data_IF_845913484465
#
_entry.id   IF_845913484465
#
_cell.length_a   1.000
_cell.length_b   1.000
_cell.length_c   1.000
_cell.angle_alpha   90.00
_cell.angle_beta   90.00
_cell.angle_gamma   90.00
#
_symmetry.space_group_name_H-M   'P 1'
#
loop_
_entity.id
_entity.type
_entity.pdbx_description
1 polymer ?
#
# COMPACT_ATOMS: atom_id res chain seq x y z
N UNK A 1 12.33 4.47 -3.87
CA UNK A 1 12.21 4.90 -2.43
C UNK A 1 11.90 6.74 -2.04
N UNK A 2 11.17 6.47 -0.92
CA UNK A 2 10.46 7.92 -0.32
C UNK A 2 11.95 8.59 -0.30
N UNK A 3 11.88 10.15 -0.09
CA UNK A 3 12.85 11.12 0.25
C UNK A 3 11.81 12.25 0.55
N UNK A 4 12.62 13.18 1.83
CA UNK A 4 11.92 14.25 2.23
C UNK A 4 11.40 14.92 0.99
N UNK A 5 12.27 15.15 -0.26
CA UNK A 5 11.41 15.90 -1.98
C UNK A 5 10.42 15.51 -2.07
N UNK A 6 10.32 14.08 -1.66
CA UNK A 6 9.11 12.94 -2.66
C UNK A 6 7.91 13.56 -1.48
N UNK A 7 7.88 13.70 -0.37
CA UNK A 7 6.72 14.09 0.51
C UNK A 7 5.73 14.36 0.12
N UNK A 8 6.16 15.56 -0.47
CA UNK A 8 5.00 16.87 -1.23
C UNK A 8 3.94 15.64 -2.10
N UNK A 9 4.71 14.87 -2.92
CA UNK A 9 3.93 13.51 -3.94
C UNK A 9 3.32 12.51 -3.21
N UNK A 10 4.02 12.26 -2.26
CA UNK A 10 3.42 10.93 -1.68
C UNK A 10 2.13 11.50 -0.36
N UNK A 11 1.92 12.63 -0.17
CA UNK A 11 0.93 13.21 0.43
C UNK A 11 -0.24 13.63 -0.30
N UNK A 12 0.27 13.97 -1.92
CA UNK A 12 -0.87 13.92 -2.59
C UNK A 12 -1.44 12.68 -3.19
N UNK A 13 -0.40 11.82 -3.56
CA UNK A 13 -1.00 10.68 -3.86
C UNK A 13 -2.25 9.50 -2.73
N UNK A 14 -1.51 10.18 -1.30
CA UNK A 14 -2.34 9.51 -0.51
C UNK A 14 -3.95 10.37 -0.78
N UNK A 15 -3.92 11.47 -0.74
CA UNK A 15 -5.20 12.46 -0.51
C UNK A 15 -6.08 11.98 -1.74
N UNK A 16 -5.39 11.61 -2.74
CA UNK A 16 -6.18 10.95 -4.56
C UNK A 16 -6.33 9.49 -4.27
N UNK A 17 -5.96 8.75 -3.39
CA UNK A 17 -6.52 7.24 -2.64
C UNK A 17 -7.35 7.14 -1.85
N UNK A 18 -7.04 7.86 -1.16
CA UNK A 18 -8.82 8.58 -0.41
C UNK A 18 -9.89 8.86 -1.14
N UNK A 19 -9.80 9.88 -2.00
CA UNK A 19 -10.85 10.19 -2.86
C UNK A 19 -11.22 9.22 -3.18
N UNK A 20 -10.77 8.55 -4.11
CA UNK A 20 -10.91 7.29 -5.12
C UNK A 20 -11.61 6.16 -4.49
N UNK A 21 -11.62 6.17 -3.30
CA UNK A 21 -12.74 5.19 -2.74
C UNK A 21 -13.88 5.45 -2.24
N UNK A 22 -13.91 6.82 -2.08
CA UNK A 22 -15.22 7.25 -1.90
C UNK A 22 -15.79 6.84 -0.09
N UNK A 23 -14.68 6.90 0.47
CA UNK A 23 -14.98 6.21 1.95
C UNK A 23 -13.98 7.04 3.14
N UNK A 24 -14.68 7.37 3.97
CA UNK A 24 -13.84 8.37 5.06
C UNK A 24 -13.06 7.57 5.62
N UNK A 25 -11.59 7.34 5.81
CA UNK A 25 -10.43 6.93 6.13
C UNK A 25 -10.18 7.40 7.86
N UNK A 26 -10.74 8.04 8.29
CA UNK A 26 -11.02 8.65 9.33
C UNK A 26 -10.95 7.45 10.48
N UNK A 27 -11.29 6.42 10.10
CA UNK A 27 -11.13 5.26 11.23
C UNK A 27 -9.62 4.64 10.76
N UNK A 28 -8.86 4.85 10.54
CA UNK A 28 -7.19 4.66 9.80
C UNK A 28 -6.43 6.04 10.42
N UNK A 29 -6.89 7.13 11.32
CA UNK A 29 -6.23 8.10 11.65
C UNK A 29 -5.29 8.92 10.57
N UNK A 30 -6.12 8.73 9.35
CA UNK A 30 -5.35 8.98 7.94
C UNK A 30 -5.00 10.42 7.82
N UNK A 31 -6.09 11.46 8.44
CA UNK A 31 -5.22 12.96 8.53
C UNK A 31 -3.90 13.00 9.25
N UNK A 32 -3.56 12.23 10.44
CA UNK A 32 -2.46 12.34 11.27
C UNK A 32 -1.48 11.69 10.57
N UNK A 33 -1.65 10.94 10.08
CA UNK A 33 -0.96 9.47 9.36
C UNK A 33 -0.22 11.01 7.53
N UNK A 34 -1.23 11.89 7.22
CA UNK A 34 -0.52 12.73 6.75
C UNK A 34 0.43 13.56 6.80
N UNK A 35 -0.13 14.55 8.34
CA UNK A 35 0.79 15.45 8.95
C UNK A 35 2.25 14.41 9.81
N UNK A 36 1.85 13.41 9.92
CA UNK A 36 3.30 12.57 10.19
C UNK A 36 4.28 11.75 9.35
N UNK A 37 4.26 11.88 8.48
CA UNK A 37 4.62 10.83 7.19
C UNK A 37 6.00 11.40 7.39
N UNK A 38 7.10 10.40 6.88
CA UNK A 38 7.01 8.99 6.71
C UNK A 38 6.03 8.37 7.38
N UNK A 39 6.13 8.61 9.09
CA UNK A 39 5.58 7.65 10.46
C UNK A 39 5.70 6.28 10.67
N UNK A 40 4.93 5.65 10.69
CA UNK A 40 4.74 4.19 10.42
C UNK A 40 5.56 3.98 9.60
N UNK A 41 5.76 4.33 8.53
CA UNK A 41 6.17 3.64 6.73
C UNK A 41 7.59 4.22 6.58
N UNK A 42 8.01 4.26 7.90
CA UNK A 42 9.87 4.94 7.62
C UNK A 42 10.65 4.14 7.93
N UNK A 43 11.43 4.15 7.58
CA UNK A 43 12.96 2.59 7.58
C UNK A 43 13.52 2.88 9.13
N UNK A 44 13.88 1.59 9.73
CA UNK A 44 14.22 0.39 9.07
C UNK A 44 13.13 -0.69 8.69
N UNK A 45 12.12 0.02 9.79
CA UNK A 45 10.78 -0.93 9.46
C UNK A 45 9.56 -0.90 8.03
N UNK A 46 9.71 0.17 7.75
CA UNK A 46 8.80 0.44 6.43
C UNK A 46 9.63 1.40 5.20
N UNK A 47 8.64 1.30 4.34
CA UNK A 47 9.34 2.57 3.24
C UNK A 47 8.09 3.01 2.30
N UNK A 48 8.25 4.22 1.67
CA UNK A 48 7.03 4.56 0.86
C UNK A 48 7.91 4.49 -0.39
N UNK A 49 7.08 3.90 -1.60
CA UNK A 49 7.60 4.06 -2.68
C UNK A 49 6.96 4.62 -4.05
N UNK A 50 7.58 5.51 -4.73
CA UNK A 50 6.65 6.70 -5.17
C UNK A 50 7.32 5.77 -6.75
N UNK A 51 6.28 5.95 -7.98
CA UNK A 51 6.57 5.41 -8.68
C UNK A 51 6.08 6.62 -10.12
N UNK A 52 7.27 7.13 -10.91
CA UNK A 52 7.29 8.05 -11.83
C UNK A 52 6.96 7.66 -13.35
N UNK A 53 6.04 8.34 -14.26
CA UNK A 53 6.22 8.24 -15.46
C UNK A 53 6.87 9.44 -16.26
N UNK A 54 7.12 9.50 -16.95
CA UNK A 54 7.30 11.16 -17.64
C UNK A 54 7.63 11.90 -17.11
N UNK A 55 8.22 12.01 -15.68
CA UNK A 55 8.87 12.99 -14.53
C UNK A 55 7.73 13.22 -14.03
N UNK A 56 6.56 13.05 -14.07
CA UNK A 56 5.33 12.75 -13.25
C UNK A 56 5.52 11.45 -11.87
N UNK A 57 4.99 11.45 -11.10
CA UNK A 57 4.58 11.16 -9.94
C UNK A 57 2.96 10.45 -10.41
N UNK A 58 3.17 9.04 -10.59
CA UNK A 58 2.17 8.02 -11.06
C UNK A 58 1.53 7.01 -10.50
N UNK A 59 2.32 7.16 -9.08
CA UNK A 59 1.39 6.23 -8.65
C UNK A 59 2.17 6.17 -6.82
N UNK A 60 1.90 4.90 -6.05
CA UNK A 60 2.69 4.69 -4.32
C UNK A 60 2.23 3.51 -4.14
N UNK A 61 3.10 3.13 -2.96
CA UNK A 61 2.71 2.04 -2.18
C UNK A 61 3.56 2.22 -0.96
N UNK A 62 2.89 1.52 0.17
CA UNK A 62 3.57 1.81 1.68
C UNK A 62 3.74 0.62 2.15
N UNK A 63 4.64 0.69 3.03
CA UNK A 63 5.10 -0.89 3.70
C UNK A 63 5.15 -0.19 5.02
N UNK A 64 4.83 -0.93 6.19
CA UNK A 64 4.73 -1.19 7.76
C UNK A 64 4.74 -2.16 8.15
N UNK A 65 5.75 -2.16 9.69
CA UNK A 65 5.60 -3.32 10.14
C UNK A 65 4.28 -3.67 10.98
N UNK A 66 3.46 -4.70 10.88
CA UNK A 66 2.45 -4.95 11.41
C UNK A 66 2.88 -5.62 12.84
N UNK A 67 3.54 -6.71 13.23
CA UNK A 67 4.16 -7.54 14.43
C UNK A 67 5.37 -7.61 14.01
N UNK A 68 5.99 -8.46 15.17
CA UNK A 68 7.65 -8.86 14.79
C UNK A 68 8.14 -9.61 13.65
N UNK A 69 7.43 -10.26 12.72
CA UNK A 69 7.90 -11.17 10.97
C UNK A 69 6.79 -10.65 10.34
N UNK A 70 5.82 -10.01 10.43
CA UNK A 70 4.41 -9.65 9.52
C UNK A 70 4.51 -8.26 9.35
N UNK A 71 4.38 -8.15 8.24
CA UNK A 71 4.37 -6.54 7.47
C UNK A 71 3.02 -6.35 7.02
N UNK A 72 2.36 -5.07 6.77
CA UNK A 72 1.76 -4.38 5.91
C UNK A 72 1.90 -3.70 4.90
N UNK A 73 1.11 -4.32 3.46
CA UNK A 73 1.36 -3.24 2.38
C UNK A 73 0.17 -2.47 2.49
N UNK A 74 0.24 -1.11 2.58
CA UNK A 74 -0.62 -0.17 2.07
C UNK A 74 -0.55 0.60 1.13
N UNK A 75 -1.52 1.07 0.64
CA UNK A 75 -1.43 3.10 0.03
C UNK A 75 -1.17 2.79 -1.40
N UNK A 76 -1.34 1.26 -1.94
CA UNK A 76 -1.42 0.59 -3.53
C UNK A 76 -2.24 1.89 -4.58
N UNK A 77 -1.73 2.65 -4.89
CA UNK A 77 -2.71 3.23 -6.05
C UNK A 77 -1.85 4.03 -7.32
N UNK A 78 -2.48 4.04 -7.99
CA UNK A 78 -1.65 4.64 -9.37
C UNK A 78 -3.21 4.99 -10.26
N UNK A 79 -2.40 6.80 -10.80
CA UNK A 79 -3.36 7.60 -11.02
C UNK A 79 -4.00 6.51 -11.99
N UNK A 80 -5.08 7.27 -12.28
CA UNK A 80 -6.47 6.66 -13.48
C UNK A 80 -5.54 7.28 -15.00
N UNK A 81 -5.33 8.32 -15.15
CA UNK A 81 -3.98 8.59 -16.47
C UNK A 81 -3.30 7.86 -16.81
N UNK A 82 -2.45 6.75 -15.66
CA UNK A 82 -1.19 6.22 -15.35
C UNK A 82 -1.52 4.35 -15.69
N UNK A 83 -2.90 4.30 -15.45
CA UNK A 83 -3.33 2.67 -15.16
C UNK A 83 -3.11 2.26 -16.69
N UNK A 84 -3.01 0.72 -16.34
CA UNK A 84 -3.06 -0.64 -17.86
C UNK A 84 -1.40 -0.23 -18.37
N UNK A 85 -0.52 0.40 -17.67
CA UNK A 85 0.88 0.38 -18.12
C UNK A 85 1.75 -0.22 -17.27
N UNK A 86 0.92 -1.35 -16.11
CA UNK A 86 1.86 -2.06 -15.18
C UNK A 86 2.41 -1.63 -14.25
N UNK A 87 2.09 -0.27 -13.85
CA UNK A 87 2.80 0.32 -12.74
C UNK A 87 2.06 -0.44 -11.08
N UNK A 88 0.96 -0.14 -11.13
CA UNK A 88 0.64 -1.32 -9.52
C UNK A 88 1.32 -2.66 -9.61
N UNK A 89 1.59 -3.16 -10.70
CA UNK A 89 2.48 -4.69 -10.59
C UNK A 89 3.64 -4.41 -10.19
N UNK A 90 4.54 -3.01 -10.74
CA UNK A 90 5.74 -2.81 -10.66
C UNK A 90 6.26 -2.51 -9.31
N UNK A 91 5.14 -2.00 -8.24
CA UNK A 91 5.16 -1.03 -7.47
C UNK A 91 4.88 -2.24 -5.94
N UNK A 92 4.03 -3.39 -6.24
CA UNK A 92 3.76 -4.12 -5.49
C UNK A 92 5.30 -5.20 -5.26
N UNK A 93 5.44 -5.70 -6.55
CA UNK A 93 6.83 -6.26 -6.37
C UNK A 93 7.81 -5.57 -6.19
N UNK A 94 8.02 -4.50 -6.39
CA UNK A 94 9.25 -3.48 -5.34
C UNK A 94 8.95 -3.78 -4.02
N UNK A 95 7.88 -3.28 -3.23
CA UNK A 95 7.61 -3.22 -1.95
C UNK A 95 7.62 -4.96 -1.47
N UNK A 96 7.38 -6.22 -2.16
CA UNK A 96 7.46 -6.71 -1.26
C UNK A 96 9.03 -7.77 -1.38
N UNK A 97 9.52 -7.24 -2.69
CA UNK A 97 11.09 -7.34 -2.39
C UNK A 97 11.81 -6.58 -0.93
N UNK A 98 11.31 -5.43 -0.78
CA UNK A 98 11.91 -4.78 0.01
C UNK A 98 11.66 -5.48 1.31
N UNK A 99 10.49 -6.09 1.75
CA UNK A 99 9.82 -6.85 2.66
C UNK A 99 10.77 -7.72 2.73
N UNK A 100 11.23 -8.67 1.58
CA UNK A 100 11.72 -9.98 2.36
C UNK A 100 13.67 -9.26 2.81
N UNK A 101 14.09 -7.94 1.66
CA UNK A 101 15.01 -7.80 2.26
C UNK A 101 15.46 -7.32 3.94
N UNK A 102 14.26 -6.48 4.25
CA UNK A 102 14.43 -6.36 5.93
C UNK A 102 13.98 -7.72 6.55
N UNK A 103 13.54 -8.75 6.09
CA UNK A 103 13.75 -9.78 6.90
C UNK A 103 12.14 -10.12 7.47
N UNK A 104 10.50 -9.81 6.98
CA UNK A 104 9.54 -9.91 7.00
C UNK A 104 9.56 -11.86 6.55
N UNK A 105 9.00 -12.57 7.25
CA UNK A 105 8.48 -13.44 6.80
C UNK A 105 6.72 -14.04 6.33
N UNK A 106 5.95 -12.87 6.49
CA UNK A 106 4.63 -12.64 5.77
C UNK A 106 4.38 -11.10 5.48
N UNK A 107 3.59 -10.92 4.73
CA UNK A 107 3.07 -9.59 4.03
C UNK A 107 1.52 -9.50 4.35
N UNK A 108 0.42 -8.97 5.11
CA UNK A 108 -0.73 -8.66 4.96
C UNK A 108 -1.31 -7.45 4.36
N UNK A 109 -2.41 -7.40 3.98
CA UNK A 109 -3.03 -6.14 3.27
C UNK A 109 -4.29 -6.56 3.67
N UNK A 110 -5.44 -5.31 3.64
CA UNK A 110 -6.60 -5.00 3.60
C UNK A 110 -7.48 -4.58 2.53
N UNK A 111 -8.52 -5.21 1.69
CA UNK A 111 -8.98 -4.39 0.58
C UNK A 111 -9.93 -4.64 0.39
N UNK A 112 -10.92 -4.35 -0.71
CA UNK A 112 -12.60 -3.94 -0.33
C UNK A 112 -12.80 -4.93 -1.23
N UNK A 113 -13.96 -5.91 -1.53
CA UNK A 113 -14.26 -6.91 -2.38
C UNK A 113 -14.81 -6.06 -3.65
N UNK A 114 -14.78 -5.00 -3.82
CA UNK A 114 -15.41 -4.15 -5.23
C UNK A 114 -14.12 -3.54 -6.19
N UNK A 115 -12.83 -3.60 -5.08
CA UNK A 115 -11.92 -3.39 -5.72
C UNK A 115 -11.40 -4.17 -6.69
N UNK A 116 -11.87 -5.28 -7.79
CA UNK A 116 -11.88 -6.37 -8.33
C UNK A 116 -10.34 -6.05 -9.21
N UNK A 117 -10.15 -4.79 -9.55
CA UNK A 117 -8.45 -5.26 -10.12
C UNK A 117 -7.34 -5.44 -9.26
N UNK A 118 -7.51 -4.35 -7.99
CA UNK A 118 -6.38 -4.88 -7.38
C UNK A 118 -6.55 -6.11 -6.32
N UNK A 119 -7.75 -6.78 -6.50
CA UNK A 119 -7.60 -7.93 -6.15
C UNK A 119 -7.20 -9.21 -6.95
N UNK A 120 -7.25 -8.74 -8.51
CA UNK A 120 -7.17 -9.70 -9.13
C UNK A 120 -5.62 -10.05 -9.06
N UNK A 121 -4.68 -8.32 -9.20
CA UNK A 121 -3.13 -8.49 -8.91
C UNK A 121 -2.68 -8.76 -7.71
N UNK A 122 -3.48 -8.93 -6.73
CA UNK A 122 -3.22 -9.41 -5.58
C UNK A 122 -2.62 -10.97 -5.49
N UNK A 123 -3.77 -11.45 -5.89
CA UNK A 123 -3.84 -13.09 -6.30
C UNK A 123 -3.12 -13.62 -7.33
N UNK A 124 -2.64 -13.04 -8.61
CA UNK A 124 -1.29 -13.05 -9.31
C UNK A 124 -0.30 -12.86 -8.80
N UNK A 125 -0.27 -12.00 -7.46
CA UNK A 125 1.05 -12.30 -6.89
C UNK A 125 1.36 -13.12 -5.59
N UNK A 126 0.47 -14.05 -5.94
CA UNK A 126 0.29 -15.21 -4.72
C UNK A 126 -0.40 -15.12 -3.13
N UNK A 127 -1.01 -13.91 -3.23
CA UNK A 127 -1.54 -13.72 -2.33
C UNK A 127 -3.18 -14.39 -2.09
N UNK A 128 -3.32 -14.79 -0.65
CA UNK A 128 -4.83 -15.78 -0.53
C UNK A 128 -5.31 -14.77 0.91
N UNK A 129 -6.75 -15.02 0.36
CA UNK A 129 -7.49 -14.86 1.95
C UNK A 129 -6.93 -15.17 3.08
N UNK A 130 -7.43 -14.51 4.33
CA UNK A 130 -6.77 -14.58 5.74
C UNK A 130 -7.79 -14.30 6.22
N UNK A 131 -8.06 -14.63 7.43
CA UNK A 131 -8.76 -13.78 8.86
C UNK A 131 -8.54 -12.31 9.03
N UNK A 132 -9.37 -11.92 9.40
CA UNK A 132 -9.52 -10.57 9.23
C UNK A 132 -8.41 -10.37 10.74
N UNK A 133 -7.29 -9.33 10.66
CA UNK A 133 -6.09 -9.26 11.76
C UNK A 133 -6.40 -7.51 12.21
N UNK A 134 -7.69 -7.19 11.70
CA UNK A 134 -7.79 -5.48 11.97
C UNK A 134 -9.18 -5.11 11.80
N UNK A 135 -9.78 -4.16 12.56
CA UNK A 135 -10.99 -3.99 11.99
C UNK A 135 -11.30 -2.81 11.10
N UNK A 136 -11.81 -3.70 9.74
CA UNK A 136 -12.30 -2.45 8.66
C UNK A 136 -14.07 -2.38 8.70
N UNK A 137 -14.17 -1.16 8.81
CA UNK A 137 -15.57 -0.90 9.06
C UNK A 137 -15.95 -0.52 7.42
N UNK A 138 -15.73 -0.50 6.75
CA UNK A 138 -16.17 -0.88 5.48
C UNK A 138 -16.65 -1.95 4.75
N UNK A 139 -18.08 -1.57 4.15
CA UNK A 139 -18.41 -2.76 3.82
C UNK A 139 -17.68 -3.99 2.68
N UNK A 140 -17.91 -5.21 2.97
CA UNK A 140 -17.28 -6.71 2.51
C UNK A 140 -15.58 -6.17 2.43
N UNK A 141 -15.41 -5.95 3.57
CA UNK A 141 -13.47 -5.88 3.42
C UNK A 141 -13.01 -7.28 3.11
N UNK A 142 -12.29 -7.33 2.70
CA UNK A 142 -11.00 -8.49 2.52
C UNK A 142 -9.90 -8.28 3.29
N UNK A 143 -9.33 -9.78 3.39
CA UNK A 143 -8.16 -9.38 3.98
C UNK A 143 -7.55 -10.60 3.62
N UNK A 144 -5.70 -10.20 2.84
CA UNK A 144 -5.17 -10.64 1.97
C UNK A 144 -3.93 -11.50 2.93
N UNK A 145 -2.87 -12.56 2.36
CA UNK A 145 -1.84 -12.71 3.41
C UNK A 145 -0.83 -12.98 2.36
N UNK A 146 0.66 -12.96 1.68
CA UNK A 146 1.54 -13.74 1.24
C UNK A 146 2.44 -14.13 2.03
N UNK A 147 3.01 -15.40 2.09
CA UNK A 147 4.32 -15.84 2.52
C UNK A 147 5.72 -15.42 1.60
N UNK A 148 6.75 -14.64 2.43
CA UNK A 148 8.06 -14.26 1.86
C UNK A 148 9.16 -15.28 2.41
N UNK A 149 8.72 -16.20 2.49
CA UNK A 149 9.85 -17.56 2.78
C UNK A 149 9.57 -18.41 2.38
#
# INVERSE_FOLDING_TARGET
MSSPEEMPHVRKLFEEYAASLDIDLCFQDFERELETLPGGYGPPDGIIIVAFSDGEAAGCVALRRLESKVCEMKRLYVKPEHRGKGIGRALAGAVIERAREIGYASMKLDTLRSMTEANALYVSLGFTECAAYCHNPCECPVYMELSLI
#
